data_IF_256969972593
#
_entry.id   IF_256969972593
#
_cell.length_a   1.000
_cell.length_b   1.000
_cell.length_c   1.000
_cell.angle_alpha   90.00
_cell.angle_beta   90.00
_cell.angle_gamma   90.00
#
_symmetry.space_group_name_H-M   'P 1'
#
loop_
_entity.id
_entity.type
_entity.pdbx_description
1 polymer ?
#
# COMPACT_ATOMS: atom_id res chain seq x y z
N UNK A 1 -49.59 10.55 -50.53
CA UNK A 1 -50.72 10.75 -49.32
C UNK A 1 -50.12 11.68 -48.45
N UNK A 2 -50.43 12.59 -47.48
CA UNK A 2 -50.37 13.67 -46.39
C UNK A 2 -50.83 12.71 -45.30
N UNK A 3 -50.62 13.04 -43.66
CA UNK A 3 -50.05 14.55 -43.55
C UNK A 3 -49.13 14.29 -42.81
N UNK A 4 -47.76 15.22 -42.44
CA UNK A 4 -47.24 16.38 -41.56
C UNK A 4 -47.89 16.50 -40.30
N UNK A 5 -47.10 16.97 -38.96
CA UNK A 5 -47.68 17.21 -38.27
C UNK A 5 -45.80 18.11 -37.79
N UNK A 6 -45.64 19.23 -37.51
CA UNK A 6 -44.77 20.41 -37.28
C UNK A 6 -45.64 20.99 -36.14
N UNK A 7 -45.38 21.18 -34.71
CA UNK A 7 -45.54 22.27 -33.77
C UNK A 7 -44.22 22.80 -33.15
N UNK A 8 -43.84 23.71 -33.21
CA UNK A 8 -43.85 25.02 -32.67
C UNK A 8 -43.29 25.78 -31.57
N UNK A 9 -42.44 26.72 -31.05
CA UNK A 9 -41.73 26.81 -29.74
C UNK A 9 -42.77 27.81 -29.41
N UNK A 10 -42.70 28.07 -28.08
CA UNK A 10 -43.11 29.27 -27.15
C UNK A 10 -42.05 29.73 -25.66
N UNK A 11 -41.87 30.75 -26.00
CA UNK A 11 -40.81 31.62 -25.48
C UNK A 11 -41.41 32.33 -23.97
N UNK A 12 -41.17 32.08 -22.83
CA UNK A 12 -41.86 33.09 -21.67
C UNK A 12 -40.69 33.41 -21.31
N UNK A 13 -40.19 35.09 -21.42
CA UNK A 13 -39.34 35.38 -20.13
C UNK A 13 -39.73 36.29 -19.09
N UNK A 14 -39.17 36.80 -18.08
CA UNK A 14 -39.46 37.83 -17.05
C UNK A 14 -40.13 37.80 -15.74
N UNK A 15 -39.67 37.83 -14.79
CA UNK A 15 -39.82 38.80 -13.50
C UNK A 15 -39.14 39.40 -13.22
N UNK A 16 -38.64 40.28 -12.92
CA UNK A 16 -37.59 41.28 -12.08
C UNK A 16 -38.87 41.74 -10.96
N UNK A 17 -38.10 41.34 -9.29
CA UNK A 17 -38.80 41.91 -8.56
C UNK A 17 -37.39 42.29 -7.56
N UNK A 18 -37.25 43.92 -7.60
CA UNK A 18 -36.55 44.26 -6.76
C UNK A 18 -36.87 45.35 -5.93
N UNK A 19 -36.76 45.07 -4.46
CA UNK A 19 -36.31 45.87 -3.55
C UNK A 19 -35.88 45.10 -2.64
N UNK A 20 -34.91 46.12 -1.71
CA UNK A 20 -34.30 47.35 -1.32
C UNK A 20 -33.75 46.95 -0.28
N UNK A 21 -32.40 48.41 0.06
CA UNK A 21 -31.68 47.92 1.54
C UNK A 21 -32.34 48.74 2.49
N UNK A 22 -32.29 47.76 3.72
CA UNK A 22 -32.76 48.34 4.98
C UNK A 22 -31.96 48.36 6.03
N UNK A 23 -31.33 49.63 6.27
CA UNK A 23 -30.56 50.10 7.28
C UNK A 23 -31.11 49.17 8.69
N UNK A 24 -30.52 48.72 9.37
CA UNK A 24 -30.83 48.85 10.97
C UNK A 24 -28.96 49.43 11.92
N UNK A 25 -29.28 50.46 12.06
CA UNK A 25 -28.26 51.03 13.68
C UNK A 25 -29.03 50.48 14.58
N UNK A 26 -28.40 49.91 15.27
CA UNK A 26 -28.00 50.29 16.85
C UNK A 26 -28.41 49.03 17.80
N UNK A 27 -27.99 48.08 18.56
CA UNK A 27 -27.32 48.04 19.67
C UNK A 27 -26.41 47.27 20.09
N UNK A 28 -24.95 47.32 20.42
CA UNK A 28 -24.81 47.77 21.82
C UNK A 28 -25.38 46.58 22.62
N UNK A 29 -24.31 45.61 22.68
CA UNK A 29 -24.14 44.70 23.66
C UNK A 29 -22.95 44.39 24.05
N UNK A 30 -22.52 44.81 25.41
CA UNK A 30 -21.07 44.53 25.71
C UNK A 30 -20.84 42.94 26.31
N UNK A 31 -20.15 42.37 26.07
CA UNK A 31 -19.54 41.71 26.69
C UNK A 31 -18.89 41.68 28.28
N UNK A 32 -20.04 41.69 29.21
CA UNK A 32 -19.20 41.59 30.37
C UNK A 32 -19.37 40.40 31.01
N UNK A 33 -18.12 39.60 31.43
CA UNK A 33 -18.03 38.19 31.08
C UNK A 33 -16.54 37.83 31.35
N UNK A 34 -16.03 38.16 32.60
CA UNK A 34 -14.63 37.46 33.13
C UNK A 34 -14.12 36.35 33.40
N UNK A 35 -13.29 35.67 32.68
CA UNK A 35 -12.88 34.02 33.20
C UNK A 35 -12.92 34.10 34.59
N UNK A 36 -12.77 33.01 35.78
CA UNK A 36 -12.64 33.37 37.17
C UNK A 36 -10.82 32.57 36.72
N UNK A 37 -10.12 33.67 37.33
CA UNK A 37 -8.80 32.66 38.17
C UNK A 37 -9.49 32.16 39.67
N UNK A 38 -8.17 31.14 39.54
CA UNK A 38 -8.41 30.44 40.68
C UNK A 38 -6.59 30.04 40.66
N UNK A 39 -6.56 31.18 41.88
CA UNK A 39 -4.64 31.01 42.16
C UNK A 39 -4.81 30.84 44.21
N UNK A 40 -3.91 29.93 44.44
CA UNK A 40 -3.02 30.25 45.23
C UNK A 40 -3.48 29.25 46.85
N UNK A 41 -2.03 28.53 47.24
CA UNK A 41 -2.45 28.08 48.33
C UNK A 41 -1.38 26.58 48.39
N UNK A 42 0.09 26.74 48.28
CA UNK A 42 1.06 26.76 48.81
C UNK A 42 1.39 26.54 50.35
N UNK A 43 2.17 25.79 50.43
CA UNK A 43 3.00 25.46 51.51
C UNK A 43 3.74 24.09 51.72
N UNK A 44 5.20 23.82 51.55
CA UNK A 44 5.70 24.43 52.20
C UNK A 44 6.90 23.61 52.97
N UNK A 45 8.19 23.21 52.72
CA UNK A 45 9.00 23.30 53.48
C UNK A 45 9.68 21.53 53.25
N UNK A 46 10.85 20.90 53.30
CA UNK A 46 11.85 21.51 53.63
C UNK A 46 13.19 20.32 53.73
N UNK A 47 14.80 20.78 53.33
CA UNK A 47 16.12 20.11 52.51
C UNK A 47 16.31 18.81 53.79
N UNK A 48 16.96 17.97 53.25
CA UNK A 48 18.04 17.62 53.75
C UNK A 48 18.91 16.79 52.64
N UNK A 49 20.47 17.12 52.73
CA UNK A 49 21.37 16.87 52.24
C UNK A 49 21.90 15.78 52.54
N UNK A 50 23.01 15.01 52.27
CA UNK A 50 24.10 13.65 52.59
C UNK A 50 24.19 13.42 51.22
N UNK A 51 25.60 13.16 50.51
CA UNK A 51 27.27 13.29 51.08
C UNK A 51 27.41 11.97 51.35
N UNK A 52 28.31 12.10 50.78
CA UNK A 52 29.34 10.42 50.88
C UNK A 52 29.55 9.68 49.54
N UNK A 53 30.71 9.55 48.51
CA UNK A 53 32.38 9.82 48.80
C UNK A 53 32.79 8.08 48.99
N UNK A 54 33.36 7.62 48.42
CA UNK A 54 33.75 6.26 48.31
C UNK A 54 35.32 5.78 47.00
N UNK A 55 35.89 6.46 47.23
CA UNK A 55 37.05 5.87 46.20
C UNK A 55 37.60 4.73 46.02
N UNK A 56 38.31 4.27 45.01
CA UNK A 56 39.45 2.89 44.95
C UNK A 56 39.38 1.54 43.92
N UNK A 57 39.93 1.20 43.29
CA UNK A 57 41.39 1.35 43.10
C UNK A 57 41.78 0.86 41.53
N UNK A 58 42.26 1.61 40.90
CA UNK A 58 43.05 1.27 39.53
C UNK A 58 43.80 -0.38 39.71
N UNK A 59 43.95 -0.97 38.95
CA UNK A 59 44.70 -1.60 38.88
C UNK A 59 45.57 -1.39 36.70
N UNK A 60 46.34 -0.62 36.85
CA UNK A 60 46.92 -0.95 35.09
C UNK A 60 47.85 -2.31 34.95
N UNK A 61 47.41 -2.80 33.93
CA UNK A 61 48.88 -4.27 33.99
C UNK A 61 49.02 -3.79 32.33
N UNK A 62 50.63 -3.33 31.90
CA UNK A 62 51.38 -2.65 30.87
C UNK A 62 51.67 -4.08 29.77
N UNK A 63 51.44 -3.76 28.65
CA UNK A 63 52.16 -4.10 27.84
C UNK A 63 52.91 -5.27 27.36
N UNK A 64 52.87 -6.26 26.72
CA UNK A 64 54.05 -7.25 26.15
C UNK A 64 53.88 -7.85 24.59
N UNK A 65 54.61 -7.00 23.62
CA UNK A 65 54.36 -7.49 22.50
C UNK A 65 55.54 -8.76 22.35
N UNK A 66 55.37 -9.52 21.77
CA UNK A 66 56.37 -10.26 20.93
C UNK A 66 55.90 -11.22 19.39
N UNK A 67 56.90 -10.59 18.70
CA UNK A 67 56.66 -10.62 17.01
C UNK A 67 56.83 -12.15 16.49
N UNK A 68 55.66 -12.79 15.68
CA UNK A 68 56.22 -13.49 14.42
C UNK A 68 56.57 -15.03 14.64
N UNK A 69 56.41 -15.65 13.51
CA UNK A 69 56.88 -17.01 12.85
C UNK A 69 56.56 -17.99 13.52
N UNK A 70 55.17 -19.33 12.70
CA UNK A 70 55.41 -19.70 11.70
C UNK A 70 55.49 -21.14 11.49
N UNK A 71 54.26 -21.50 10.37
CA UNK A 71 54.10 -22.59 9.77
C UNK A 71 53.24 -23.67 10.96
N UNK A 72 52.24 -24.56 10.29
CA UNK A 72 51.56 -25.19 9.08
C UNK A 72 50.86 -26.25 9.68
N UNK A 73 49.64 -26.50 9.78
CA UNK A 73 48.44 -27.11 10.44
C UNK A 73 47.35 -26.82 10.21
N UNK A 74 46.38 -27.45 8.60
CA UNK A 74 45.56 -28.17 8.19
C UNK A 74 44.14 -27.77 9.07
N UNK A 75 43.47 -26.79 8.29
CA UNK A 75 42.28 -26.90 8.48
C UNK A 75 41.34 -27.60 7.11
N UNK A 76 40.07 -27.81 7.16
CA UNK A 76 39.63 -28.30 5.78
C UNK A 76 38.81 -27.05 4.80
N UNK A 77 39.63 -27.06 3.76
CA UNK A 77 39.31 -26.12 2.78
C UNK A 77 38.24 -27.02 1.91
N UNK A 78 36.65 -26.29 1.80
CA UNK A 78 35.69 -26.37 1.04
C UNK A 78 36.09 -25.74 -0.16
N UNK A 79 35.96 -26.88 -1.43
CA UNK A 79 36.25 -26.69 -2.73
C UNK A 79 34.87 -26.05 -3.35
N UNK A 80 35.50 -24.85 -3.78
CA UNK A 80 34.65 -23.95 -4.50
C UNK A 80 36.00 -23.69 -6.02
N UNK A 81 35.79 -24.59 -7.00
CA UNK A 81 37.08 -24.55 -7.87
C UNK A 81 36.65 -23.82 -9.04
N UNK A 82 38.17 -22.68 -8.63
CA UNK A 82 38.52 -21.67 -10.12
C UNK A 82 38.67 -22.41 -11.30
N UNK A 83 37.35 -22.61 -12.05
CA UNK A 83 37.40 -22.91 -13.65
C UNK A 83 37.11 -21.45 -14.05
N UNK A 84 39.19 -21.39 -14.87
CA UNK A 84 38.98 -20.60 -15.86
C UNK A 84 38.54 -20.43 -17.13
N UNK A 85 38.70 -19.02 -17.79
CA UNK A 85 37.02 -18.72 -18.40
C UNK A 85 37.05 -19.92 -19.93
N UNK A 86 36.13 -19.90 -20.04
CA UNK A 86 35.73 -20.11 -21.36
C UNK A 86 34.42 -19.53 -21.70
N UNK A 87 34.15 -18.63 -22.60
CA UNK A 87 33.35 -18.07 -23.41
C UNK A 87 32.41 -19.28 -24.40
N UNK A 88 31.53 -19.57 -23.75
CA UNK A 88 30.52 -20.48 -24.22
C UNK A 88 29.28 -20.57 -23.66
N UNK A 89 27.80 -20.33 -24.13
CA UNK A 89 27.62 -19.67 -25.07
C UNK A 89 26.86 -19.03 -25.06
N UNK A 90 25.82 -17.73 -26.33
CA UNK A 90 25.11 -17.55 -26.64
C UNK A 90 24.10 -18.44 -26.93
N UNK A 91 22.95 -18.48 -26.05
CA UNK A 91 21.93 -19.62 -26.36
C UNK A 91 20.85 -18.51 -26.44
N UNK A 92 20.63 -17.96 -27.69
CA UNK A 92 19.26 -17.35 -27.89
C UNK A 92 18.17 -17.84 -28.19
N UNK A 93 17.48 -17.96 -27.09
CA UNK A 93 16.42 -19.30 -26.74
C UNK A 93 15.05 -19.16 -26.09
N UNK A 94 15.16 -17.91 -25.29
CA UNK A 94 13.95 -17.07 -24.87
C UNK A 94 14.27 -16.61 -23.52
N UNK A 95 14.11 -15.22 -23.66
CA UNK A 95 14.42 -14.44 -22.81
C UNK A 95 13.68 -14.65 -21.04
N UNK A 96 13.65 -14.95 -20.30
CA UNK A 96 13.69 -15.12 -18.91
C UNK A 96 13.77 -13.87 -18.30
N UNK A 97 12.37 -13.29 -17.11
CA UNK A 97 12.81 -11.83 -17.07
C UNK A 97 11.42 -11.36 -17.37
N UNK A 98 10.67 -10.77 -16.31
CA UNK A 98 9.47 -10.24 -16.90
C UNK A 98 9.55 -8.81 -17.98
N UNK A 99 8.49 -8.14 -18.52
CA UNK A 99 8.44 -6.93 -19.54
C UNK A 99 8.27 -5.95 -18.43
N UNK A 100 7.16 -6.50 -17.56
CA UNK A 100 6.25 -5.72 -16.83
C UNK A 100 5.96 -6.00 -15.39
N UNK A 101 5.62 -4.98 -14.47
CA UNK A 101 5.33 -5.42 -12.92
C UNK A 101 3.76 -4.80 -13.12
N UNK A 102 2.50 -5.57 -12.85
CA UNK A 102 0.75 -5.24 -12.84
C UNK A 102 1.38 -4.95 -11.29
N UNK A 103 0.86 -3.82 -10.50
CA UNK A 103 0.81 -3.87 -9.00
C UNK A 103 -1.18 -3.28 -8.94
N UNK A 104 -1.34 -4.10 -7.85
CA UNK A 104 -2.75 -4.32 -7.81
C UNK A 104 -2.94 -3.59 -5.92
N UNK A 105 -2.96 -2.95 -5.55
CA UNK A 105 -3.27 -1.79 -4.29
C UNK A 105 -4.39 -2.47 -3.78
N UNK A 106 -4.47 -3.11 -2.68
CA UNK A 106 -6.42 -3.49 -1.88
C UNK A 106 -6.05 -2.65 -0.87
N UNK A 107 -6.69 -1.52 -0.57
CA UNK A 107 -6.24 -0.37 0.63
C UNK A 107 -7.56 -0.43 1.38
N UNK A 108 -7.09 -0.50 2.52
CA UNK A 108 -8.14 -0.72 3.62
C UNK A 108 -8.37 0.79 4.30
N UNK A 109 -9.79 0.59 3.85
CA UNK A 109 -10.89 2.31 3.76
C UNK A 109 -11.26 2.43 5.20
N UNK A 110 -11.26 1.83 6.68
CA UNK A 110 -10.86 1.82 7.76
C UNK A 110 -10.32 3.51 8.30
N UNK A 111 -11.13 3.86 9.19
CA UNK A 111 -10.89 5.28 9.83
C UNK A 111 -9.63 5.34 10.19
N UNK A 112 -8.81 4.30 11.00
CA UNK A 112 -8.06 4.17 11.72
C UNK A 112 -6.43 4.51 10.60
N UNK A 113 -6.64 3.86 9.77
CA UNK A 113 -5.48 3.67 8.55
C UNK A 113 -5.51 5.09 8.01
N UNK A 114 -6.24 6.15 8.68
CA UNK A 114 -5.61 7.43 7.89
C UNK A 114 -4.12 8.10 7.70
N UNK A 115 -3.22 7.71 9.05
CA UNK A 115 -2.42 8.41 9.03
C UNK A 115 -1.45 7.52 8.57
N UNK A 116 -1.72 6.70 8.37
CA UNK A 116 -0.64 4.81 7.36
C UNK A 116 -0.83 5.26 5.90
N UNK A 117 -2.07 5.62 6.04
CA UNK A 117 -2.55 5.69 4.25
C UNK A 117 -1.61 7.28 3.60
N UNK A 118 -1.52 8.47 4.69
CA UNK A 118 -1.29 9.53 4.26
C UNK A 118 0.68 9.24 4.29
N UNK A 119 1.26 8.34 4.97
CA UNK A 119 2.58 8.31 4.99
C UNK A 119 2.59 7.10 3.97
N UNK A 120 2.08 6.63 3.40
CA UNK A 120 2.50 6.00 2.41
C UNK A 120 2.31 6.63 1.22
N UNK A 121 1.11 7.89 1.00
CA UNK A 121 1.63 8.45 0.15
C UNK A 121 2.47 9.62 0.13
N UNK A 122 2.69 10.21 1.46
CA UNK A 122 4.17 11.25 1.19
C UNK A 122 4.89 10.48 0.45
N UNK A 123 5.73 9.20 1.03
CA UNK A 123 6.67 8.54 1.13
C UNK A 123 6.61 7.59 -0.32
N UNK A 124 5.63 7.20 -0.52
CA UNK A 124 5.42 6.44 -2.42
C UNK A 124 6.58 6.68 -3.76
N UNK A 125 7.17 8.08 -3.29
CA UNK A 125 8.18 8.29 -4.24
C UNK A 125 9.21 7.83 -3.94
N UNK A 126 9.59 6.95 -2.92
CA UNK A 126 10.88 5.76 -2.88
C UNK A 126 10.73 4.84 -3.39
N UNK A 127 9.31 4.56 -3.78
CA UNK A 127 8.96 2.99 -3.80
C UNK A 127 9.14 3.03 -5.29
N UNK A 128 8.21 4.74 -6.21
CA UNK A 128 8.61 4.19 -7.79
C UNK A 128 10.15 4.29 -8.03
N UNK A 129 10.98 4.88 -7.12
CA UNK A 129 12.33 5.03 -7.73
C UNK A 129 12.61 4.03 -8.11
N UNK A 130 12.53 2.61 -7.33
CA UNK A 130 13.23 1.24 -7.14
C UNK A 130 12.37 0.64 -8.74
N UNK A 131 11.75 0.76 -8.96
CA UNK A 131 11.34 0.82 -10.82
C UNK A 131 11.41 1.40 -11.58
N UNK A 132 11.77 2.42 -11.40
CA UNK A 132 12.31 3.57 -12.52
C UNK A 132 13.66 3.59 -12.57
N UNK A 133 14.28 2.95 -11.55
CA UNK A 133 16.05 2.56 -11.88
C UNK A 133 16.02 1.35 -12.14
N UNK A 134 14.98 0.76 -12.23
CA UNK A 134 14.93 -0.69 -12.93
C UNK A 134 14.69 -0.77 -14.13
N UNK A 135 14.16 -0.04 -14.29
CA UNK A 135 13.69 0.47 -16.10
C UNK A 135 14.92 1.06 -16.60
N UNK A 136 15.53 2.08 -15.98
CA UNK A 136 16.66 2.86 -16.43
C UNK A 136 17.82 1.98 -16.71
N UNK A 137 18.17 0.27 -15.69
CA UNK A 137 19.35 -1.03 -16.22
C UNK A 137 18.66 -0.88 -17.29
N UNK A 138 18.19 -1.33 -18.44
CA UNK A 138 17.80 -1.61 -19.98
C UNK A 138 17.84 -3.24 -19.85
N UNK A 139 17.41 -3.85 -18.61
CA UNK A 139 17.68 -5.49 -18.87
C UNK A 139 15.96 -5.56 -19.53
N UNK A 140 15.34 -5.29 -20.44
CA UNK A 140 14.49 -5.79 -21.34
C UNK A 140 12.88 -5.52 -20.14
N UNK A 141 13.20 -4.45 -19.00
CA UNK A 141 11.81 -4.19 -18.58
C UNK A 141 11.36 -2.74 -18.63
N UNK A 142 9.95 -2.50 -18.99
CA UNK A 142 9.51 -1.61 -20.16
C UNK A 142 9.01 -0.87 -18.89
N UNK A 143 8.17 -0.70 -18.39
CA UNK A 143 7.43 0.23 -17.26
C UNK A 143 6.39 -0.70 -15.88
N UNK A 144 5.64 0.08 -15.58
CA UNK A 144 4.69 -0.71 -14.45
C UNK A 144 3.25 -0.29 -14.91
N UNK A 145 2.55 -0.83 -13.95
CA UNK A 145 0.82 -0.09 -13.63
C UNK A 145 0.56 -0.38 -12.28
N UNK A 146 0.04 0.74 -11.81
CA UNK A 146 -0.20 1.17 -10.18
C UNK A 146 -2.09 0.80 -10.91
N UNK A 147 -2.66 0.01 -10.13
CA UNK A 147 -4.20 -0.30 -9.85
C UNK A 147 -4.34 0.32 -8.38
N UNK A 148 -5.17 0.84 -7.81
CA UNK A 148 -5.79 1.17 -6.12
C UNK A 148 -7.44 0.63 -6.18
N UNK A 149 -7.66 -0.35 -5.58
CA UNK A 149 -8.89 -0.75 -4.99
C UNK A 149 -8.99 -0.14 -3.46
N UNK A 150 -10.13 -0.87 -2.77
CA UNK A 150 -10.47 -0.82 -1.50
C UNK A 150 -10.91 -2.28 -1.42
N UNK A 151 -10.56 -2.54 0.06
CA UNK A 151 -10.79 -4.17 0.55
C UNK A 151 -12.01 -4.34 0.87
N UNK A 152 -12.94 -3.71 0.64
CA UNK A 152 -14.79 -3.83 0.91
C UNK A 152 -15.34 -4.43 -0.51
N UNK A 153 -16.35 -5.36 0.06
CA UNK A 153 -16.95 -5.64 -0.94
C UNK A 153 -18.63 -5.43 -0.58
N UNK A 154 -19.18 -4.80 -1.71
CA UNK A 154 -20.74 -4.10 -1.60
C UNK A 154 -21.80 -5.23 -0.87
N UNK A 155 -22.31 -5.68 -0.07
CA UNK A 155 -23.10 -6.95 0.46
C UNK A 155 -23.70 -6.45 2.17
N UNK A 156 -24.76 -7.60 2.27
CA UNK A 156 -25.11 -7.12 3.34
C UNK A 156 -24.93 -8.29 4.08
N UNK A 157 -23.92 -7.94 5.84
CA UNK A 157 -23.40 -8.52 6.12
C UNK A 157 -24.27 -8.13 7.80
N UNK A 158 -24.64 -8.97 8.85
CA UNK A 158 -25.56 -8.73 9.99
C UNK A 158 -26.16 -7.91 10.42
N UNK A 159 -27.41 -7.59 9.12
CA UNK A 159 -27.60 -6.50 9.21
C UNK A 159 -28.00 -5.14 9.06
N UNK A 160 -26.08 -4.89 8.55
CA UNK A 160 -25.29 -3.67 7.53
C UNK A 160 -24.55 -4.03 6.32
N UNK A 161 -25.23 -2.88 5.46
CA UNK A 161 -25.24 -2.94 4.42
C UNK A 161 -23.83 -2.37 3.56
N UNK A 162 -22.89 -2.56 3.38
CA UNK A 162 -21.61 -1.76 2.79
C UNK A 162 -22.27 -1.53 1.24
N UNK A 163 -21.51 -0.22 1.39
CA UNK A 163 -21.63 0.37 -0.29
C UNK A 163 -20.61 1.24 -0.47
N UNK A 164 -19.49 1.04 0.22
CA UNK A 164 -18.03 1.28 0.04
C UNK A 164 -17.25 0.58 -1.11
N UNK A 165 -18.19 -0.60 -1.33
CA UNK A 165 -16.99 -1.77 -1.78
C UNK A 165 -16.73 -1.28 -3.22
N UNK A 166 -15.45 -1.72 -3.56
CA UNK A 166 -15.62 -1.37 -5.51
C UNK A 166 -15.19 -2.74 -6.13
N UNK A 167 -16.02 -3.92 -5.20
CA UNK A 167 -15.88 -5.21 -5.58
C UNK A 167 -14.96 -5.60 -6.50
N UNK A 168 -14.05 -5.10 -6.13
CA UNK A 168 -12.51 -5.30 -7.38
C UNK A 168 -12.41 -4.76 -8.08
N UNK A 169 -13.30 -3.76 -8.40
CA UNK A 169 -12.92 -2.51 -9.25
C UNK A 169 -11.81 -1.67 -9.14
N UNK A 170 -11.22 -1.41 -10.10
CA UNK A 170 -10.19 -0.57 -9.62
C UNK A 170 -10.37 0.84 -9.61
N UNK A 171 -9.95 1.98 -8.50
CA UNK A 171 -10.30 3.26 -8.36
C UNK A 171 -10.11 4.47 -9.48
N UNK A 172 -10.70 4.81 -10.00
CA UNK A 172 -10.54 6.02 -10.80
C UNK A 172 -10.35 7.08 -10.23
N UNK A 173 -10.08 7.48 -8.87
CA UNK A 173 -10.13 8.63 -8.74
C UNK A 173 -11.24 10.03 -8.35
N UNK A 174 -12.54 9.68 -8.42
CA UNK A 174 -13.32 10.21 -9.09
C UNK A 174 -13.03 11.42 -10.08
N UNK A 175 -12.60 11.06 -11.07
CA UNK A 175 -12.00 11.97 -12.08
C UNK A 175 -11.08 13.06 -11.54
N UNK A 176 -10.76 12.99 -10.31
CA UNK A 176 -10.07 14.22 -9.74
C UNK A 176 -8.61 13.67 -9.41
N UNK A 177 -7.84 12.57 -9.88
CA UNK A 177 -6.70 12.37 -9.49
C UNK A 177 -5.77 12.36 -10.41
N UNK A 178 -6.06 12.80 -11.67
CA UNK A 178 -5.68 13.47 -13.35
C UNK A 178 -5.22 12.05 -13.66
N UNK A 179 -6.00 10.88 -14.16
CA UNK A 179 -5.71 9.75 -13.89
C UNK A 179 -5.98 9.87 -15.95
N UNK A 180 -5.68 9.28 -16.79
CA UNK A 180 -6.29 9.57 -18.69
C UNK A 180 -7.60 8.35 -18.50
N UNK A 181 -7.05 7.70 -19.65
CA UNK A 181 -8.86 7.21 -19.88
C UNK A 181 -9.23 6.28 -18.70
N UNK A 182 -7.87 5.50 -18.42
CA UNK A 182 -7.94 3.98 -17.70
C UNK A 182 -8.42 4.19 -15.97
N UNK A 183 -8.37 3.12 -15.28
CA UNK A 183 -8.43 3.75 -13.98
C UNK A 183 -7.27 2.66 -12.73
N UNK A 184 -5.68 3.70 -13.80
CA UNK A 184 -4.49 3.33 -13.20
C UNK A 184 -3.43 3.89 -14.00
N UNK A 185 -2.46 4.09 -13.06
CA UNK A 185 -1.57 4.86 -13.40
C UNK A 185 -0.31 4.07 -14.32
N UNK A 186 0.10 4.45 -15.32
CA UNK A 186 0.80 3.65 -16.42
C UNK A 186 2.51 4.60 -15.88
N UNK A 187 3.20 3.72 -15.60
CA UNK A 187 4.95 4.25 -15.16
C UNK A 187 5.78 3.74 -16.15
N UNK A 188 7.06 4.44 -16.52
CA UNK A 188 7.33 5.24 -15.26
C UNK A 188 6.59 6.93 -15.48
N UNK A 189 6.63 7.61 -15.03
CA UNK A 189 5.86 8.39 -15.18
C UNK A 189 6.09 9.72 -13.77
N UNK A 190 6.84 11.23 -14.70
CA UNK A 190 6.59 12.41 -13.17
C UNK A 190 5.44 12.53 -12.54
N UNK A 191 4.27 11.73 -13.25
CA UNK A 191 3.11 11.94 -12.42
C UNK A 191 2.90 10.60 -11.19
N UNK A 192 3.51 10.02 -11.17
CA UNK A 192 2.73 8.53 -10.77
C UNK A 192 2.96 9.03 -9.39
N UNK A 193 3.78 9.41 -8.70
CA UNK A 193 3.47 10.11 -7.54
C UNK A 193 2.35 11.09 -6.88
N UNK A 194 2.20 12.16 -7.30
CA UNK A 194 1.03 12.85 -7.06
C UNK A 194 0.09 11.81 -7.48
N UNK A 195 -0.51 11.07 -8.46
CA UNK A 195 -1.78 10.29 -8.90
C UNK A 195 -2.29 9.27 -7.87
N UNK A 196 -0.90 8.73 -7.19
CA UNK A 196 -0.77 7.64 -6.51
C UNK A 196 -1.28 7.87 -5.03
N UNK A 197 -1.15 9.09 -4.97
CA UNK A 197 -1.32 10.13 -3.68
C UNK A 197 -2.57 10.50 -3.24
N UNK A 198 -3.45 10.43 -4.48
CA UNK A 198 -4.69 11.35 -4.79
C UNK A 198 -5.70 9.69 -4.50
N UNK A 199 -4.79 8.64 -5.27
CA UNK A 199 -5.57 7.02 -4.99
C UNK A 199 -5.59 6.83 -3.96
N UNK A 200 -4.74 6.67 -3.27
CA UNK A 200 -4.37 5.66 -1.85
C UNK A 200 -4.86 6.47 -0.90
N UNK A 201 -4.94 7.56 -0.39
CA UNK A 201 -5.33 8.53 0.48
C UNK A 201 -7.06 8.09 1.08
N UNK A 202 -7.41 7.93 0.17
CA UNK A 202 -9.13 7.36 0.22
C UNK A 202 -9.94 7.11 -1.27
N UNK A 203 -9.73 5.90 -1.35
CA UNK A 203 -10.56 5.17 -2.19
C UNK A 203 -11.83 4.35 -2.08
N UNK A 204 -12.63 5.46 -2.08
CA UNK A 204 -13.82 5.78 -1.71
C UNK A 204 -15.07 6.18 -2.81
N UNK A 205 -16.10 5.46 -3.21
CA UNK A 205 -16.76 6.39 -4.27
C UNK A 205 -17.14 7.39 -3.49
N UNK A 206 -17.94 8.35 -5.04
CA UNK A 206 -18.29 9.92 -4.66
C UNK A 206 -19.05 9.65 -4.32
N UNK A 207 -19.35 10.40 -2.95
CA UNK A 207 -20.76 11.16 -2.07
C UNK A 207 -20.36 9.77 -0.92
N UNK A 208 -19.51 8.69 -0.53
CA UNK A 208 -19.08 7.86 0.49
C UNK A 208 -20.14 6.98 0.66
N UNK A 209 -20.50 6.51 1.49
CA UNK A 209 -21.05 5.18 2.15
C UNK A 209 -20.62 5.09 3.60
N UNK A 210 -21.12 3.56 4.00
CA UNK A 210 -20.99 2.84 4.50
C UNK A 210 -19.78 1.65 4.44
N UNK A 211 -18.98 1.43 5.08
CA UNK A 211 -18.09 -0.16 5.12
C UNK A 211 -18.23 -0.73 6.16
N UNK A 212 -19.54 -0.86 7.12
CA UNK A 212 -19.86 -1.60 7.94
C UNK A 212 -18.62 -2.43 8.83
N UNK A 213 -17.33 -1.70 8.51
CA UNK A 213 -15.43 -2.50 9.46
C UNK A 213 -16.08 -3.95 9.01
N UNK A 214 -15.87 -4.15 7.51
CA UNK A 214 -16.01 -5.70 6.89
C UNK A 214 -15.11 -5.45 5.82
N UNK A 215 -13.17 -5.41 6.24
CA UNK A 215 -12.53 -5.60 5.26
C UNK A 215 -11.85 -6.89 5.38
N UNK A 216 -12.24 -7.13 3.74
CA UNK A 216 -12.19 -8.83 2.74
C UNK A 216 -11.17 -8.49 1.52
N UNK A 217 -10.05 -8.22 2.56
CA UNK A 217 -9.64 -7.72 1.19
C UNK A 217 -8.33 -9.20 0.10
N UNK A 218 -8.74 -10.02 0.72
CA UNK A 218 -8.55 -11.81 -0.03
C UNK A 218 -9.73 -11.65 -0.82
N UNK A 219 -11.03 -11.78 -0.51
CA UNK A 219 -12.37 -11.38 -1.32
C UNK A 219 -12.41 -10.62 -2.58
N UNK A 220 -11.89 -9.43 -2.51
CA UNK A 220 -11.66 -8.47 -3.35
C UNK A 220 -10.70 -8.84 -4.10
N UNK A 221 -9.55 -9.38 -3.88
CA UNK A 221 -8.44 -10.11 -5.01
C UNK A 221 -9.23 -10.89 -5.89
N UNK A 222 -9.90 -12.42 -5.22
CA UNK A 222 -10.78 -12.65 -6.12
C UNK A 222 -11.47 -12.12 -7.06
N UNK A 223 -12.38 -10.75 -6.91
CA UNK A 223 -13.45 -10.11 -7.33
C UNK A 223 -12.22 -9.58 -8.26
N UNK A 224 -11.52 -8.75 -8.28
CA UNK A 224 -10.44 -8.25 -9.09
C UNK A 224 -10.48 -8.72 -10.05
N UNK A 225 -10.19 -9.74 -9.95
CA UNK A 225 -9.71 -10.95 -11.23
C UNK A 225 -11.09 -11.08 -12.63
N UNK A 226 -12.44 -10.97 -11.31
CA UNK A 226 -13.16 -10.99 -12.48
C UNK A 226 -13.65 -9.88 -13.27
N UNK A 227 -13.10 -8.64 -12.81
CA UNK A 227 -12.79 -7.50 -13.40
C UNK A 227 -12.19 -6.81 -14.83
N UNK A 228 -11.53 -8.16 -14.78
CA UNK A 228 -10.33 -8.08 -15.68
C UNK A 228 -11.15 -8.30 -17.26
N UNK A 229 -11.72 -9.03 -16.79
CA UNK A 229 -12.44 -9.56 -18.45
C UNK A 229 -12.88 -8.84 -19.40
N UNK A 230 -12.80 -9.41 -20.49
CA UNK A 230 -13.21 -8.11 -21.63
C UNK A 230 -14.75 -7.28 -21.39
N UNK A 231 -14.38 -5.97 -21.63
CA UNK A 231 -15.88 -5.33 -21.28
C UNK A 231 -16.16 -5.25 -19.62
N UNK A 232 -15.02 -5.25 -19.02
CA UNK A 232 -15.29 -5.23 -17.41
C UNK A 232 -14.81 -4.02 -17.15
N UNK A 233 -14.56 -3.87 -15.81
CA UNK A 233 -14.11 -2.32 -15.09
C UNK A 233 -12.48 -2.06 -15.24
N UNK A 234 -11.88 -3.59 -15.14
CA UNK A 234 -9.94 -3.49 -14.98
C UNK A 234 -9.90 -4.09 -16.71
N UNK A 235 -10.39 -4.05 -17.61
CA UNK A 235 -10.05 -4.64 -18.63
C UNK A 235 -9.58 -4.49 -19.41
N UNK A 236 -7.92 -4.79 -19.61
CA UNK A 236 -6.57 -4.55 -19.99
C UNK A 236 -5.36 -4.43 -18.73
N UNK A 237 -5.74 -4.25 -17.08
CA UNK A 237 -5.36 -3.81 -16.31
C UNK A 237 -3.76 -4.69 -16.43
N UNK A 238 -4.28 -5.94 -16.41
CA UNK A 238 -3.41 -7.06 -16.14
C UNK A 238 -2.85 -7.63 -17.25
N UNK A 239 -1.31 -7.45 -17.58
CA UNK A 239 -0.67 -8.09 -18.93
C UNK A 239 -0.28 -9.28 -18.66
N UNK A 240 -0.96 -10.20 -18.81
CA UNK A 240 -0.73 -11.66 -18.70
C UNK A 240 0.05 -12.43 -19.75
N UNK A 241 -0.61 -11.88 -20.83
CA UNK A 241 0.15 -12.71 -22.20
C UNK A 241 1.72 -11.50 -22.66
N UNK A 242 2.09 -10.81 -21.79
CA UNK A 242 2.94 -9.25 -22.23
C UNK A 242 4.21 -10.22 -21.02
N UNK A 243 4.17 -10.86 -20.81
CA UNK A 243 5.35 -11.92 -19.39
C UNK A 243 4.93 -10.49 -18.31
N UNK A 244 4.04 -10.31 -17.40
CA UNK A 244 3.99 -9.16 -16.16
C UNK A 244 4.04 -10.15 -15.35
N UNK A 245 4.22 -9.73 -14.43
CA UNK A 245 4.78 -10.08 -12.82
C UNK A 245 3.09 -9.27 -12.00
N UNK A 246 2.25 -9.89 -11.61
CA UNK A 246 1.43 -9.52 -10.69
C UNK A 246 1.49 -9.14 -9.55
N UNK A 247 1.68 -7.81 -9.03
CA UNK A 247 1.94 -8.24 -7.30
C UNK A 247 0.95 -7.37 -6.80
N UNK A 248 0.22 -8.08 -5.58
CA UNK A 248 -0.65 -7.77 -5.09
C UNK A 248 -0.22 -7.15 -3.58
N UNK A 249 -0.68 -5.98 -3.12
CA UNK A 249 -0.49 -4.61 -2.22
C UNK A 249 -1.69 -4.72 -1.15
N UNK A 250 -1.42 -5.49 0.38
CA UNK A 250 -2.23 -5.29 1.55
C UNK A 250 -1.63 -4.45 2.40
N UNK A 251 -1.86 -3.05 2.85
CA UNK A 251 -1.82 -2.71 3.80
C UNK A 251 -3.23 -2.06 4.74
N UNK A 252 -3.02 -2.61 5.43
CA UNK A 252 -4.15 -2.81 6.67
C UNK A 252 -4.01 -3.14 8.37
N UNK A 253 -4.82 -2.60 9.18
CA UNK A 253 -4.19 -2.29 10.43
C UNK A 253 -5.13 -3.56 11.14
N UNK A 254 -5.71 -4.72 10.21
CA UNK A 254 -6.89 -5.49 10.82
C UNK A 254 -6.15 -7.08 10.22
N UNK A 255 -6.90 -8.14 10.52
CA UNK A 255 -6.87 -9.41 9.99
C UNK A 255 -8.55 -9.43 8.14
N UNK A 256 -8.05 -10.23 7.85
CA UNK A 256 -9.73 -10.64 6.66
C UNK A 256 -10.61 -11.43 8.02
N UNK A 257 -11.58 -9.87 7.68
CA UNK A 257 -12.96 -10.53 7.93
C UNK A 257 -13.78 -12.00 8.65
N UNK A 258 -13.94 -12.50 9.30
CA UNK A 258 -14.84 -13.72 9.56
C UNK A 258 -15.92 -14.03 8.47
N UNK A 259 -16.01 -13.07 8.27
CA UNK A 259 -17.82 -12.95 7.10
C UNK A 259 -17.31 -12.93 5.72
N UNK A 260 -15.47 -13.03 5.37
CA UNK A 260 -15.41 -13.07 4.19
C UNK A 260 -15.92 -14.40 3.73
N UNK A 261 -15.79 -13.86 2.20
CA UNK A 261 -16.61 -15.82 1.42
C UNK A 261 -14.53 -15.91 0.83
N UNK A 262 -13.75 -15.39 1.15
CA UNK A 262 -12.46 -16.02 1.20
C UNK A 262 -11.89 -16.54 2.22
N UNK A 263 -10.62 -17.27 1.45
CA UNK A 263 -9.86 -17.39 2.69
C UNK A 263 -8.13 -17.40 2.19
N UNK A 264 -7.28 -17.77 3.36
CA UNK A 264 -5.83 -17.49 2.60
C UNK A 264 -5.50 -18.99 1.30
N UNK A 265 -6.29 -20.26 1.32
CA UNK A 265 -6.00 -21.36 0.44
C UNK A 265 -6.66 -20.78 -0.68
N UNK A 266 -7.73 -20.02 -0.78
CA UNK A 266 -8.58 -19.54 -1.93
C UNK A 266 -8.25 -18.77 -2.67
N UNK A 267 -7.92 -17.71 -2.24
CA UNK A 267 -6.84 -16.07 -2.55
C UNK A 267 -6.03 -16.72 -3.47
N UNK A 268 -5.31 -17.89 -2.76
CA UNK A 268 -3.79 -18.41 -3.24
C UNK A 268 -4.09 -19.15 -4.65
N UNK A 269 -5.22 -20.01 -4.67
CA UNK A 269 -5.46 -21.09 -5.48
C UNK A 269 -6.55 -20.01 -6.74
N UNK A 270 -6.81 -18.67 -6.56
CA UNK A 270 -6.80 -17.93 -6.96
C UNK A 270 -6.31 -17.44 -8.01
N UNK A 271 -5.43 -16.42 -7.68
CA UNK A 271 -3.81 -16.16 -7.87
C UNK A 271 -2.93 -17.05 -9.16
N UNK A 272 -2.70 -18.32 -8.04
CA UNK A 272 -2.47 -19.35 -8.69
C UNK A 272 -2.96 -19.65 -10.50
N UNK A 273 -4.57 -19.82 -10.33
CA UNK A 273 -5.08 -19.80 -12.01
C UNK A 273 -5.07 -18.16 -12.58
N UNK A 274 -5.43 -17.11 -11.66
CA UNK A 274 -5.25 -16.10 -12.74
C UNK A 274 -3.61 -15.43 -13.30
N UNK A 275 -2.54 -15.90 -12.25
CA UNK A 275 -1.59 -15.68 -13.08
C UNK A 275 -0.98 -16.77 -14.34
N UNK A 276 -1.11 -17.88 -13.89
CA UNK A 276 -0.92 -19.22 -14.85
C UNK A 276 0.29 -19.44 -13.94
N UNK A 277 0.35 -19.65 -12.77
CA UNK A 277 1.37 -20.58 -11.60
C UNK A 277 2.05 -19.29 -10.73
N UNK A 278 2.23 -19.81 -9.47
CA UNK A 278 2.91 -19.39 -8.43
C UNK A 278 4.21 -18.82 -8.43
N UNK A 279 4.75 -18.83 -9.60
CA UNK A 279 6.07 -18.33 -9.52
C UNK A 279 5.55 -16.97 -10.87
N UNK A 280 4.83 -16.90 -11.05
CA UNK A 280 4.11 -15.77 -11.70
C UNK A 280 2.91 -14.34 -10.84
N UNK A 281 3.05 -14.63 -9.96
CA UNK A 281 2.71 -13.38 -8.93
C UNK A 281 3.60 -13.44 -7.72
N UNK A 282 3.38 -12.15 -6.82
CA UNK A 282 4.11 -11.50 -5.38
C UNK A 282 3.30 -11.04 -4.81
N UNK A 283 2.54 -11.39 -3.39
CA UNK A 283 2.08 -10.95 -2.42
C UNK A 283 2.67 -10.08 -1.57
N UNK A 284 2.69 -8.84 -1.16
CA UNK A 284 2.84 -8.03 -0.16
C UNK A 284 1.57 -8.10 0.81
N UNK A 285 1.96 -8.32 2.30
CA UNK A 285 0.91 -8.06 3.00
C UNK A 285 1.68 -7.12 4.06
N UNK A 286 1.26 -6.31 4.50
CA UNK A 286 2.05 -4.94 5.44
C UNK A 286 0.46 -4.79 6.61
N UNK A 287 0.95 -5.59 6.94
CA UNK A 287 -0.40 -5.72 8.81
C UNK A 287 -0.01 -5.93 9.85
N UNK A 288 -0.71 -6.12 11.49
CA UNK A 288 -0.38 -6.31 12.70
C UNK A 288 0.36 -7.87 13.05
N UNK A 289 1.53 -7.92 13.34
CA UNK A 289 2.36 -8.81 13.19
C UNK A 289 1.54 -10.09 14.65
N UNK A 290 1.85 -11.09 14.43
CA UNK A 290 1.95 -11.82 15.28
C UNK A 290 2.31 -12.20 16.29
N UNK A 291 2.07 -12.92 17.95
CA UNK A 291 0.67 -13.50 18.10
C UNK A 291 -0.62 -12.73 18.77
N UNK A 292 -0.39 -11.47 18.77
CA UNK A 292 -0.90 -10.22 19.21
C UNK A 292 -1.06 -8.92 18.70
N UNK A 293 -1.38 -8.04 19.19
CA UNK A 293 -2.16 -6.71 18.76
C UNK A 293 -0.50 -5.97 18.52
N UNK A 294 -0.24 -4.91 18.03
CA UNK A 294 1.28 -4.31 17.98
C UNK A 294 0.50 -2.90 17.99
N UNK A 295 1.05 -2.24 19.08
CA UNK A 295 1.02 -0.78 19.28
C UNK A 295 2.38 -0.18 18.96
N UNK A 296 2.30 1.46 18.31
CA UNK A 296 3.41 2.37 17.97
C UNK A 296 3.15 3.75 17.52
N UNK A 297 3.90 4.37 17.69
CA UNK A 297 4.13 5.82 17.26
C UNK A 297 3.34 6.07 15.57
N UNK A 298 3.12 4.93 15.28
CA UNK A 298 3.26 4.68 13.58
C UNK A 298 1.59 4.32 13.47
N UNK A 299 1.07 3.72 14.12
CA UNK A 299 -0.02 2.97 14.25
C UNK A 299 -0.20 1.91 15.19
N UNK A 300 -1.71 1.91 15.63
CA UNK A 300 -2.06 0.35 16.13
C UNK A 300 -2.72 -0.43 15.26
N UNK A 301 -2.52 -2.27 15.13
CA UNK A 301 -3.08 -2.92 14.59
C UNK A 301 -3.15 -4.08 15.52
N UNK A 302 -4.01 -4.99 14.95
CA UNK A 302 -4.97 -6.29 15.35
C UNK A 302 -3.85 -7.42 14.71
N UNK A 303 -3.79 -8.50 15.22
CA UNK A 303 -2.89 -9.65 14.57
C UNK A 303 -3.70 -9.95 13.43
N UNK A 304 -2.96 -9.73 12.23
CA UNK A 304 -3.45 -10.09 10.99
C UNK A 304 -3.49 -11.83 10.58
N UNK A 305 -3.77 -13.06 11.37
CA UNK A 305 -3.25 -14.56 11.12
C UNK A 305 -4.20 -14.84 10.11
N UNK A 306 -4.80 -14.22 9.47
CA UNK A 306 -5.30 -14.83 8.27
C UNK A 306 -4.37 -14.69 6.94
N UNK A 307 -3.94 -12.83 6.96
CA UNK A 307 -3.18 -12.23 6.20
C UNK A 307 -1.86 -13.07 5.77
N UNK A 308 -1.35 -13.03 7.73
CA UNK A 308 -0.16 -13.44 7.49
C UNK A 308 0.38 -15.13 6.91
N UNK A 309 -0.89 -15.79 7.23
CA UNK A 309 -1.04 -17.41 6.18
C UNK A 309 -1.28 -17.16 5.33
N UNK A 310 -1.78 -16.69 4.51
CA UNK A 310 -1.81 -16.58 2.88
C UNK A 310 -0.37 -15.87 2.47
N UNK A 311 0.64 -14.65 3.13
CA UNK A 311 1.60 -14.50 2.28
C UNK A 311 2.33 -15.71 3.28
N UNK A 312 2.61 -16.18 3.88
CA UNK A 312 3.39 -17.37 4.14
C UNK A 312 3.63 -19.02 2.81
N UNK A 313 2.16 -18.67 2.70
CA UNK A 313 1.28 -19.87 1.73
C UNK A 313 1.71 -19.33 0.02
N UNK A 314 2.31 -18.10 -0.12
CA UNK A 314 2.96 -17.39 -1.49
C UNK A 314 4.20 -17.98 -1.58
N UNK A 315 4.93 -18.43 -2.55
CA UNK A 315 6.23 -18.04 -2.93
C UNK A 315 7.31 -17.19 -2.98
N UNK A 316 6.01 -16.38 -3.66
CA UNK A 316 6.95 -14.45 -3.40
C UNK A 316 6.17 -13.82 -3.01
N UNK A 317 5.53 -14.40 -1.22
CA UNK A 317 5.06 -13.92 -0.31
C UNK A 317 6.20 -13.02 1.05
N UNK A 318 5.65 -11.47 1.06
CA UNK A 318 6.31 -10.72 2.22
C UNK A 318 5.62 -10.24 2.86
N UNK A 319 5.76 -10.37 4.27
CA UNK A 319 4.82 -10.02 5.27
C UNK A 319 5.86 -8.96 6.06
N UNK A 320 5.34 -7.63 6.26
CA UNK A 320 5.40 -6.41 6.81
C UNK A 320 4.60 -6.12 8.21
N UNK A 321 5.79 -5.47 9.12
CA UNK A 321 4.78 -4.99 10.17
C UNK A 321 4.64 -3.86 9.91
N UNK A 322 3.02 -3.26 10.11
CA UNK A 322 2.64 -1.90 9.83
C UNK A 322 3.27 -1.00 11.19
N UNK A 323 3.63 -1.40 12.27
CA UNK A 323 3.62 -0.86 13.64
C UNK A 323 5.28 -0.85 13.25
N UNK A 324 6.28 -1.09 12.54
CA UNK A 324 7.97 -0.69 12.75
C UNK A 324 7.61 0.69 12.13
N UNK A 325 6.58 1.74 11.64
CA UNK A 325 6.44 2.94 11.43
C UNK A 325 7.06 3.50 10.17
N UNK A 326 7.61 2.96 9.16
CA UNK A 326 7.91 3.66 7.63
C UNK A 326 7.21 1.85 6.79
N UNK A 327 6.08 2.90 6.32
CA UNK A 327 5.79 1.41 5.54
C UNK A 327 5.88 1.68 4.47
N UNK A 328 6.79 3.07 3.88
CA UNK A 328 7.60 3.06 2.80
C UNK A 328 8.95 2.27 2.38
N UNK A 329 9.42 2.65 3.68
CA UNK A 329 10.85 1.67 3.69
C UNK A 329 10.18 -0.02 3.33
N UNK A 330 9.35 -0.26 4.09
CA UNK A 330 8.82 -1.93 4.47
C UNK A 330 8.72 -2.17 2.84
N UNK A 331 7.49 -1.36 2.25
CA UNK A 331 7.18 -1.57 1.36
C UNK A 331 8.12 -1.61 -0.42
N UNK A 332 9.07 -1.00 -0.06
CA UNK A 332 9.93 -0.29 -1.01
C UNK A 332 11.60 -1.82 -1.00
N UNK A 333 11.24 -2.39 0.38
CA UNK A 333 11.98 -3.63 0.36
C UNK A 333 11.29 -4.77 -0.23
N UNK A 334 10.04 -4.59 0.04
CA UNK A 334 9.22 -5.90 -0.95
C UNK A 334 9.48 -5.77 -2.23
N UNK A 335 9.55 -4.36 -2.55
CA UNK A 335 9.20 -4.45 -3.85
C UNK A 335 10.72 -4.61 -4.42
N UNK A 336 11.75 -4.91 -3.94
CA UNK A 336 13.23 -5.21 -4.61
C UNK A 336 13.23 -6.44 -4.42
N UNK A 337 12.45 -7.30 -3.95
CA UNK A 337 12.40 -8.94 -3.73
C UNK A 337 11.65 -8.85 -5.18
N UNK A 338 10.12 -8.48 -5.18
CA UNK A 338 9.62 -8.21 -6.31
C UNK A 338 10.36 -8.10 -7.66
N UNK A 339 11.06 -7.04 -7.80
CA UNK A 339 11.95 -7.06 -8.45
C UNK A 339 12.99 -8.13 -9.19
N UNK A 340 13.36 -8.73 -8.00
CA UNK A 340 14.60 -10.27 -8.71
C UNK A 340 13.09 -11.91 -8.89
N UNK A 341 12.11 -11.41 -8.12
CA UNK A 341 10.93 -12.23 -8.68
C UNK A 341 10.44 -11.83 -10.41
N UNK A 342 10.47 -10.72 -10.49
CA UNK A 342 9.97 -10.07 -11.85
C UNK A 342 11.21 -10.55 -12.97
N UNK A 343 13.04 -10.25 -12.50
CA UNK A 343 14.14 -11.04 -13.56
C UNK A 343 14.47 -12.38 -13.55
N UNK A 344 13.34 -13.49 -12.78
CA UNK A 344 13.27 -14.98 -12.76
C UNK A 344 11.94 -15.20 -13.17
N UNK A 345 11.11 -14.34 -13.79
CA UNK A 345 10.14 -14.69 -13.98
C UNK A 345 9.75 -15.75 -15.59
N UNK A 346 9.11 -17.35 -14.91
CA UNK A 346 9.41 -18.09 -16.15
C UNK A 346 8.63 -17.28 -17.47
N UNK A 347 8.78 -18.28 -19.18
CA UNK A 347 7.92 -17.69 -19.87
C UNK A 347 6.56 -18.16 -19.26
N UNK A 348 5.24 -17.45 -20.01
CA UNK A 348 3.83 -17.83 -20.41
C UNK A 348 3.54 -19.00 -20.57
N UNK A 349 3.07 -20.13 -19.78
CA UNK A 349 2.65 -21.88 -20.03
C UNK A 349 1.21 -21.07 -21.32
N UNK A 350 1.50 -21.43 -22.56
CA UNK A 350 0.73 -21.46 -23.19
C UNK A 350 -0.31 -22.16 -23.84
#
# INVERSE_FOLDING_TARGET
MSPRVRLHASVLAGLLGACGPGDRDGAVFEPTGAPPTSTAGDGGGTASATGGDGTGAASAGTAGASTASGETGNMPKFDVGAGTGASAGDDGGGTGGCARIDLLFVMDISASMLEEKQNLAANFDAFVQVLDDHIAADNGFSGYRIGVTNSSVNRTVQGCTTTMGFDGRLFDGNGNCGLGADPWIEGPSPNAKDQFACLAVNPIPAGGGTDCGHEVPLEVVEKFGGELAPGKANEGFYHKDANSLLVVVIPTDEDEDPDSMSNPTQAKAFLDGLAGGEDRYGVVVIAGPGPGPCMGAFGDAIFAEKLQTFTDLVPNGFFGSICQGDLAQTLATALEEMVVTCDNLPPPEG
#
